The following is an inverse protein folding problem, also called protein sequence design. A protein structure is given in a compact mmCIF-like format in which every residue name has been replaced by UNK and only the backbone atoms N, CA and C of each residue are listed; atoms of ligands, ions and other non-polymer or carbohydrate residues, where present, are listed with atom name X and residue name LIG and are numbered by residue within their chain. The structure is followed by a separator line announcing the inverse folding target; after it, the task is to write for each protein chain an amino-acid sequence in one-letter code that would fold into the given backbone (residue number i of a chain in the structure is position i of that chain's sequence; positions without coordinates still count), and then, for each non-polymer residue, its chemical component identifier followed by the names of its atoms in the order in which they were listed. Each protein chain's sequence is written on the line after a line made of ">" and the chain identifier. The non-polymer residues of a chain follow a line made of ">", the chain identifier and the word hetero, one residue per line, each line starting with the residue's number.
data_IF_499979201995
#
_entry.id   IF_499979201995
#
_cell.length_a   1.000
_cell.length_b   1.000
_cell.length_c   1.000
_cell.angle_alpha   90.00
_cell.angle_beta   90.00
_cell.angle_gamma   90.00
#
_symmetry.space_group_name_H-M   'P 1'
#
loop_
_entity.id
_entity.type
_entity.pdbx_description
1 polymer ?
#
# COMPACT_ATOMS: atom_id res chain seq x y z
N UNK A 1 -14.61 2.88 4.31
CA UNK A 1 -15.97 3.19 3.40
C UNK A 1 -16.16 2.32 2.27
N UNK A 2 -14.98 2.43 1.51
CA UNK A 2 -15.20 1.90 0.21
C UNK A 2 -15.24 0.33 -0.17
N UNK A 3 -14.98 -0.57 0.87
CA UNK A 3 -15.31 -2.46 0.36
C UNK A 3 -16.69 -2.25 0.96
N UNK A 4 -17.41 -1.62 1.86
CA UNK A 4 -19.09 -1.78 1.63
C UNK A 4 -19.29 -1.38 0.53
N UNK A 5 -18.95 -0.50 0.27
CA UNK A 5 -19.79 0.56 -0.96
C UNK A 5 -19.75 -0.38 -1.97
N UNK A 6 -18.90 -0.66 -2.46
CA UNK A 6 -17.92 -1.85 -3.45
C UNK A 6 -18.83 -3.23 -3.48
N UNK A 7 -19.17 -3.65 -2.20
CA UNK A 7 -20.10 -5.00 -1.66
C UNK A 7 -21.75 -4.44 -2.39
N UNK A 8 -22.07 -3.69 -1.61
CA UNK A 8 -23.65 -2.83 -2.18
C UNK A 8 -23.58 -2.49 -3.48
N UNK A 9 -22.73 -2.33 -4.34
CA UNK A 9 -22.58 -1.87 -5.72
C UNK A 9 -22.70 -3.18 -6.55
N UNK A 10 -21.97 -3.76 -5.91
CA UNK A 10 -22.02 -5.25 -6.42
C UNK A 10 -23.34 -6.59 -5.85
N UNK A 11 -24.15 -6.08 -5.33
CA UNK A 11 -24.92 -6.62 -4.81
C UNK A 11 -25.85 -6.19 -5.31
N UNK A 12 -25.90 -4.64 -6.11
CA UNK A 12 -27.13 -4.27 -6.85
C UNK A 12 -27.98 -3.37 -5.76
N UNK A 13 -27.39 -2.95 -4.91
CA UNK A 13 -27.92 -1.74 -4.25
C UNK A 13 -28.12 -0.58 -4.61
N UNK A 14 -29.43 -0.03 -4.96
CA UNK A 14 -29.81 1.46 -6.06
C UNK A 14 -29.08 2.43 -5.52
N UNK A 15 -29.26 2.85 -3.87
CA UNK A 15 -28.90 3.74 -3.12
C UNK A 15 -28.16 3.45 -1.45
N UNK A 16 -26.81 3.78 -1.82
CA UNK A 16 -25.78 4.23 -0.22
C UNK A 16 -25.83 5.23 0.33
N UNK A 17 -26.55 4.46 1.67
CA UNK A 17 -26.83 5.94 2.61
C UNK A 17 -25.04 6.00 3.20
N UNK A 18 -24.87 7.02 3.55
CA UNK A 18 -23.17 7.03 3.94
C UNK A 18 -23.26 8.34 4.73
N UNK A 19 -22.38 8.83 5.56
CA UNK A 19 -22.40 9.86 6.55
C UNK A 19 -21.60 10.69 5.85
N UNK A 20 -21.59 12.48 5.68
CA UNK A 20 -21.46 13.08 5.48
C UNK A 20 -20.05 13.22 4.97
N UNK A 21 -19.68 12.77 6.50
CA UNK A 21 -17.73 12.78 6.37
C UNK A 21 -16.91 11.71 5.23
N UNK A 22 -17.46 11.05 5.10
CA UNK A 22 -17.91 9.42 4.66
C UNK A 22 -17.82 9.23 2.77
N UNK A 23 -18.79 10.60 2.29
CA UNK A 23 -19.01 10.84 1.42
C UNK A 23 -18.35 10.66 0.00
N UNK A 24 -17.27 11.65 0.18
CA UNK A 24 -16.02 11.88 -0.61
C UNK A 24 -15.61 10.20 -1.19
N UNK A 25 -15.45 9.24 -0.10
CA UNK A 25 -14.70 8.43 -0.06
C UNK A 25 -15.76 7.48 -0.66
N UNK A 26 -16.38 7.35 -0.64
CA UNK A 26 -17.60 6.54 -1.14
C UNK A 26 -18.11 6.66 -2.58
N UNK A 27 -18.54 7.99 -2.99
CA UNK A 27 -18.35 8.67 -4.57
C UNK A 27 -17.19 8.42 -5.51
N UNK A 28 -16.01 7.50 -4.90
CA UNK A 28 -15.31 6.65 -5.43
C UNK A 28 -15.21 6.08 -6.02
N UNK A 29 -16.40 5.44 -5.89
CA UNK A 29 -16.57 3.68 -6.16
C UNK A 29 -17.63 4.09 -7.58
N UNK A 30 -17.13 3.39 -8.72
CA UNK A 30 -18.19 3.39 -9.84
C UNK A 30 -19.20 3.01 -9.77
N UNK A 31 -20.22 3.51 -10.42
CA UNK A 31 -21.73 3.36 -10.21
C UNK A 31 -22.34 3.39 -8.71
N UNK A 32 -21.62 4.18 -7.53
CA UNK A 32 -22.12 3.87 -6.68
C UNK A 32 -23.19 5.23 -6.46
N UNK A 33 -24.84 4.99 -6.22
CA UNK A 33 -25.13 6.01 -5.67
C UNK A 33 -25.25 6.89 -4.18
N UNK A 34 -24.39 7.75 -4.23
CA UNK A 34 -24.22 7.70 -2.89
C UNK A 34 -25.23 9.13 -2.18
N UNK A 35 -25.97 8.96 -1.14
CA UNK A 35 -26.87 10.24 -0.39
C UNK A 35 -26.21 10.25 0.76
N UNK A 36 -25.32 11.37 1.06
CA UNK A 36 -24.96 11.69 2.72
C UNK A 36 -25.49 12.33 2.97
N UNK A 37 -25.72 12.17 4.57
CA UNK A 37 -26.42 12.77 6.07
C UNK A 37 -25.66 12.83 6.71
N UNK A 38 -25.69 14.15 6.97
CA UNK A 38 -25.28 14.56 8.67
C UNK A 38 -25.77 14.10 9.79
N UNK A 39 -26.92 13.43 10.29
CA UNK A 39 -27.45 12.60 10.96
C UNK A 39 -28.75 11.80 10.63
N UNK A 40 -29.46 11.09 11.50
CA UNK A 40 -30.53 9.83 11.13
C UNK A 40 -31.65 10.72 10.87
N UNK A 41 -32.06 11.90 11.74
CA UNK A 41 -33.02 12.21 11.22
C UNK A 41 -32.89 13.07 10.06
N UNK A 42 -32.15 13.37 9.53
CA UNK A 42 -32.32 13.77 7.54
C UNK A 42 -32.81 12.47 6.76
N UNK A 43 -32.75 11.13 7.28
CA UNK A 43 -33.43 10.02 6.66
C UNK A 43 -35.07 9.61 7.02
N UNK A 44 -35.14 9.89 8.57
CA UNK A 44 -36.09 10.10 8.76
C UNK A 44 -37.23 10.51 7.87
N UNK A 45 -37.15 12.09 7.58
CA UNK A 45 -37.88 13.32 7.09
C UNK A 45 -37.31 12.63 5.09
N UNK A 46 -36.53 12.16 4.96
CA UNK A 46 -36.73 11.89 3.59
C UNK A 46 -37.41 10.11 3.55
N UNK A 47 -37.87 9.92 3.89
CA UNK A 47 -38.58 8.41 4.19
C UNK A 47 -39.65 8.71 4.29
N UNK A 48 -40.63 10.26 4.73
CA UNK A 48 -41.96 10.56 5.32
C UNK A 48 -42.18 10.48 6.41
N UNK A 49 -41.10 10.06 7.68
CA UNK A 49 -41.32 10.24 8.93
C UNK A 49 -41.09 11.77 9.48
N UNK A 50 -41.45 12.09 10.81
CA UNK A 50 -42.05 13.38 11.57
C UNK A 50 -40.57 13.12 12.98
N UNK A 51 -39.59 14.48 12.94
CA UNK A 51 -38.88 14.53 14.02
C UNK A 51 -39.96 15.39 14.67
N UNK A 52 -39.98 15.25 16.32
CA UNK A 52 -39.79 16.19 17.36
C UNK A 52 -39.52 17.46 17.11
N UNK A 53 -40.02 18.70 17.71
CA UNK A 53 -39.82 19.92 17.97
C UNK A 53 -38.31 19.63 18.30
N UNK A 54 -38.19 19.09 19.39
CA UNK A 54 -37.44 18.98 20.36
C UNK A 54 -36.11 18.49 19.88
N UNK A 55 -36.08 17.52 19.08
CA UNK A 55 -35.45 16.70 18.67
C UNK A 55 -34.83 17.31 17.36
N UNK A 56 -35.15 17.97 16.14
CA UNK A 56 -35.21 18.86 15.34
C UNK A 56 -33.67 20.06 15.53
N UNK A 57 -34.24 20.56 16.80
CA UNK A 57 -33.61 21.99 17.24
C UNK A 57 -32.08 21.32 17.38
N UNK A 58 -32.58 19.80 18.41
CA UNK A 58 -31.18 19.94 19.08
C UNK A 58 -30.15 19.35 17.61
N UNK A 59 -30.83 18.57 16.70
CA UNK A 59 -30.23 18.55 15.14
C UNK A 59 -29.24 19.58 14.90
N UNK A 60 -30.27 20.85 14.70
CA UNK A 60 -29.73 22.00 13.92
C UNK A 60 -28.55 22.58 14.81
N UNK A 61 -28.23 22.62 16.03
CA UNK A 61 -27.05 23.02 17.03
C UNK A 61 -25.94 21.73 17.14
N UNK A 62 -26.32 20.37 16.42
CA UNK A 62 -25.02 19.45 15.97
C UNK A 62 -24.45 20.09 14.51
N UNK A 63 -25.20 20.09 13.76
CA UNK A 63 -25.07 21.03 12.22
C UNK A 63 -24.20 22.04 11.92
N UNK A 64 -24.68 23.12 13.03
CA UNK A 64 -23.98 24.54 12.94
C UNK A 64 -22.74 24.65 13.72
N UNK A 65 -22.26 23.58 14.52
CA UNK A 65 -21.04 23.57 15.60
C UNK A 65 -20.07 22.46 14.37
N UNK A 66 -20.55 21.75 13.12
CA UNK A 66 -19.45 20.91 12.52
C UNK A 66 -19.24 21.85 11.26
N UNK A 67 -19.94 22.99 10.81
CA UNK A 67 -19.52 23.93 9.84
C UNK A 67 -17.76 24.39 9.70
N UNK A 68 -16.88 24.26 10.78
CA UNK A 68 -15.65 25.14 10.76
C UNK A 68 -14.31 24.19 9.90
N UNK A 69 -14.57 23.05 10.00
CA UNK A 69 -13.93 22.48 9.11
C UNK A 69 -14.04 21.99 8.05
N UNK A 70 -13.57 23.29 7.13
CA UNK A 70 -13.10 23.30 5.58
C UNK A 70 -12.10 22.50 5.07
N UNK A 71 -12.09 21.60 4.28
CA UNK A 71 -11.23 20.62 4.08
C UNK A 71 -10.54 21.74 3.05
N UNK A 72 -8.82 22.08 3.79
CA UNK A 72 -7.73 22.29 3.59
C UNK A 72 -7.25 21.73 2.22
N UNK A 73 -6.96 23.20 1.49
CA UNK A 73 -6.02 22.39 -0.25
C UNK A 73 -5.45 21.24 0.05
N UNK A 74 -6.09 20.31 -0.90
CA UNK A 74 -5.07 19.19 -0.83
C UNK A 74 -3.43 19.32 -1.28
N UNK A 75 -2.99 18.69 -0.43
CA UNK A 75 -1.62 18.94 -0.48
C UNK A 75 -1.08 18.66 -1.99
N UNK A 76 -0.70 19.48 -2.22
CA UNK A 76 -0.02 18.79 -4.00
C UNK A 76 0.95 18.08 -3.54
N UNK A 77 0.61 17.02 -4.72
CA UNK A 77 1.75 15.75 -4.95
C UNK A 77 2.79 16.15 -4.74
N UNK A 78 3.49 15.46 -3.76
CA UNK A 78 4.67 15.67 -3.58
C UNK A 78 5.19 15.35 -5.07
N UNK A 79 6.18 16.14 -5.64
CA UNK A 79 6.57 15.42 -6.53
C UNK A 79 7.30 14.08 -7.24
N UNK A 80 6.88 13.19 -7.01
CA UNK A 80 7.33 11.74 -7.21
C UNK A 80 8.47 11.71 -7.51
N UNK A 81 9.79 11.18 -7.50
CA UNK A 81 11.11 10.71 -7.84
C UNK A 81 10.22 10.17 -9.44
N UNK A 82 11.15 10.57 -10.37
CA UNK A 82 11.03 9.97 -11.86
C UNK A 82 12.38 9.16 -11.87
N UNK A 83 12.55 7.75 -12.81
CA UNK A 83 14.11 7.07 -13.20
C UNK A 83 14.73 8.05 -14.49
N UNK A 84 13.69 8.55 -14.77
CA UNK A 84 14.33 10.32 -15.89
C UNK A 84 15.47 11.25 -15.33
N UNK A 85 14.75 11.44 -14.23
CA UNK A 85 16.49 12.24 -12.62
C UNK A 85 17.64 11.30 -13.05
N UNK A 86 17.51 10.02 -12.81
CA UNK A 86 18.47 9.52 -12.72
C UNK A 86 19.61 9.57 -13.63
N UNK A 87 20.94 10.48 -13.49
CA UNK A 87 21.90 10.49 -14.10
C UNK A 87 23.19 9.25 -14.17
N UNK A 88 23.58 9.00 -15.49
CA UNK A 88 24.07 7.70 -15.25
C UNK A 88 23.37 6.68 -15.18
N UNK A 89 24.34 5.26 -14.33
CA UNK A 89 23.37 3.96 -14.28
C UNK A 89 22.87 3.53 -14.89
N UNK A 90 23.27 3.53 -16.57
CA UNK A 90 22.36 2.43 -17.82
C UNK A 90 22.00 1.28 -17.54
N UNK A 91 23.17 0.67 -17.43
CA UNK A 91 22.79 -1.14 -17.18
C UNK A 91 21.54 -0.96 -15.93
N UNK A 92 21.86 -0.42 -14.79
CA UNK A 92 20.94 -0.46 -13.91
C UNK A 92 19.15 -0.08 -13.81
N UNK A 93 19.37 1.30 -15.16
CA UNK A 93 18.27 2.51 -15.71
C UNK A 93 17.52 0.75 -16.51
N UNK A 94 18.64 0.39 -17.49
CA UNK A 94 17.94 -0.95 -18.26
C UNK A 94 17.62 -1.90 -17.44
N UNK A 95 17.78 -2.51 -16.75
CA UNK A 95 17.36 -3.63 -15.93
C UNK A 95 16.11 -3.00 -15.26
N UNK A 96 15.72 -2.30 -14.84
CA UNK A 96 14.98 -1.26 -14.19
C UNK A 96 13.43 -1.55 -15.11
N UNK A 97 13.70 -0.82 -16.42
CA UNK A 97 12.90 -0.77 -17.57
C UNK A 97 12.55 -1.80 -18.00
N UNK A 98 13.27 -3.42 -18.24
CA UNK A 98 13.00 -4.53 -18.41
C UNK A 98 12.03 -5.05 -16.83
N UNK A 99 12.59 -4.97 -16.27
CA UNK A 99 11.79 -5.56 -14.71
C UNK A 99 10.18 -5.23 -14.66
N UNK A 100 10.25 -3.67 -15.44
CA UNK A 100 9.11 -2.93 -15.20
C UNK A 100 7.88 -3.29 -16.02
N UNK A 101 8.53 -3.45 -17.39
CA UNK A 101 8.03 -3.81 -18.59
C UNK A 101 7.15 -5.54 -18.64
N UNK A 102 8.04 -6.02 -17.85
CA UNK A 102 8.39 -7.97 -17.84
C UNK A 102 7.22 -8.12 -16.54
N UNK A 103 6.77 -7.30 -15.23
CA UNK A 103 6.72 -7.68 -13.65
C UNK A 103 7.36 -8.16 -13.32
N UNK A 104 8.71 -8.30 -14.04
CA UNK A 104 9.92 -9.09 -13.11
C UNK A 104 10.16 -8.77 -11.58
N UNK A 105 10.26 -9.38 -10.61
CA UNK A 105 11.11 -9.45 -9.41
C UNK A 105 12.55 -9.57 -9.96
N UNK A 106 13.45 -7.99 -9.20
CA UNK A 106 14.78 -7.58 -8.79
C UNK A 106 15.58 -7.69 -7.85
N UNK A 107 16.70 -8.10 -7.96
CA UNK A 107 17.74 -8.18 -6.88
C UNK A 107 18.55 -7.14 -7.09
N UNK A 108 18.98 -6.38 -6.39
CA UNK A 108 19.85 -5.31 -6.64
C UNK A 108 21.33 -5.47 -5.69
N UNK A 109 22.15 -5.95 -6.03
CA UNK A 109 23.68 -6.13 -4.84
C UNK A 109 24.63 -5.09 -5.84
N UNK A 110 25.01 -4.05 -4.11
CA UNK A 110 26.03 -3.60 -4.84
C UNK A 110 26.75 -2.90 -3.65
N UNK A 111 27.85 -1.73 -3.15
CA UNK A 111 28.28 -1.61 -1.64
C UNK A 111 27.04 -0.37 -1.69
N UNK A 112 27.77 0.22 -0.33
CA UNK A 112 26.40 1.44 0.15
C UNK A 112 26.85 2.32 -0.92
N UNK A 113 26.11 3.46 -0.86
CA UNK A 113 25.99 4.48 -1.77
C UNK A 113 25.81 4.38 -3.38
N UNK A 114 25.64 3.20 -3.94
CA UNK A 114 25.21 3.18 -4.87
C UNK A 114 23.74 3.52 -5.60
N UNK A 115 23.24 4.02 -5.19
CA UNK A 115 22.11 4.31 -5.48
C UNK A 115 21.10 3.38 -5.93
N UNK A 116 20.77 2.48 -4.90
CA UNK A 116 19.98 1.00 -4.79
C UNK A 116 18.53 1.59 -4.41
N UNK A 117 18.29 2.05 -3.21
CA UNK A 117 17.44 2.80 -3.01
C UNK A 117 16.53 3.69 -3.73
N UNK A 118 17.87 4.86 -4.45
CA UNK A 118 17.62 5.72 -5.06
C UNK A 118 16.40 5.17 -6.56
N UNK A 119 17.41 4.08 -6.60
CA UNK A 119 16.46 3.56 -8.36
C UNK A 119 15.18 2.42 -7.78
N UNK A 120 15.09 1.66 -6.95
CA UNK A 120 14.05 1.14 -6.53
C UNK A 120 12.65 2.04 -6.10
N UNK A 121 13.34 3.61 -5.68
CA UNK A 121 11.80 4.18 -5.02
C UNK A 121 11.56 5.39 -6.97
N UNK A 122 12.26 5.00 -7.94
CA UNK A 122 11.86 5.31 -8.95
C UNK A 122 11.07 4.22 -9.76
N UNK A 123 11.64 3.17 -9.40
CA UNK A 123 10.66 2.13 -10.08
C UNK A 123 9.09 2.30 -10.55
N UNK A 124 8.06 2.82 -9.78
CA UNK A 124 6.67 3.32 -10.02
C UNK A 124 6.62 4.05 -10.68
N UNK A 125 7.47 5.34 -11.31
CA UNK A 125 7.06 6.44 -12.50
C UNK A 125 7.11 5.67 -13.81
N UNK A 126 8.01 4.45 -13.67
CA UNK A 126 8.22 3.66 -15.54
C UNK A 126 6.60 2.34 -15.61
N UNK A 127 6.02 2.33 -14.38
CA UNK A 127 5.27 1.39 -14.33
C UNK A 127 3.63 2.04 -14.83
N UNK A 128 3.32 1.14 -15.77
CA UNK A 128 1.47 1.75 -16.06
C UNK A 128 0.79 1.96 -15.27
N UNK A 129 0.41 3.06 -15.01
CA UNK A 129 -0.68 3.68 -14.26
C UNK A 129 -2.09 2.29 -13.89
N UNK A 130 -2.79 2.24 -12.92
CA UNK A 130 -3.85 1.60 -12.67
C UNK A 130 -5.05 1.69 -13.65
N UNK A 131 -5.25 0.32 -13.93
CA UNK A 131 -6.66 0.51 -14.26
C UNK A 131 -7.85 1.02 -13.61
N UNK A 132 -8.91 0.95 -14.04
CA UNK A 132 -10.04 1.75 -12.37
C UNK A 132 -10.39 0.60 -11.65
N UNK A 133 -10.27 -0.80 -12.05
CA UNK A 133 -10.95 -2.07 -10.81
C UNK A 133 -9.95 -1.58 -10.11
N UNK A 134 -8.33 -1.98 -10.45
CA UNK A 134 -7.17 -2.20 -9.66
C UNK A 134 -7.10 -0.94 -8.65
N UNK A 135 -7.44 0.48 -9.06
CA UNK A 135 -7.05 1.61 -8.40
C UNK A 135 -8.61 1.71 -7.55
N UNK A 136 -9.52 1.16 -7.31
CA UNK A 136 -10.45 0.86 -6.73
C UNK A 136 -10.21 0.30 -5.35
N UNK A 137 -9.09 -1.19 -5.91
CA UNK A 137 -9.00 -1.98 -4.75
C UNK A 137 -7.92 -1.87 -4.00
N UNK A 138 -6.86 -1.45 -4.79
CA UNK A 138 -5.40 -0.53 -3.63
C UNK A 138 -6.01 0.11 -3.32
N UNK A 139 -6.82 1.51 -3.35
CA UNK A 139 -8.52 1.91 -2.47
C UNK A 139 -8.47 1.97 -1.21
N UNK A 140 -9.51 1.11 -1.63
CA UNK A 140 -9.90 0.21 -0.26
C UNK A 140 -8.85 -0.65 0.34
N UNK A 141 -7.81 -0.68 0.01
CA UNK A 141 -6.76 -1.26 0.89
C UNK A 141 -6.07 -0.67 1.95
N UNK A 142 -5.77 0.65 1.09
CA UNK A 142 -5.27 2.17 1.50
C UNK A 142 -6.33 2.26 3.25
N UNK A 143 -7.83 2.71 2.40
CA UNK A 143 -8.93 3.16 3.10
C UNK A 143 -9.29 2.12 4.69
N UNK A 144 -8.91 0.61 4.59
CA UNK A 144 -8.99 -0.17 5.39
C UNK A 144 -8.10 -0.01 6.37
N UNK A 145 -6.63 0.03 5.24
CA UNK A 145 -5.22 0.37 6.63
C UNK A 145 -5.32 1.93 7.79
N UNK A 146 -6.33 2.94 7.22
CA UNK A 146 -6.53 4.18 7.82
C UNK A 146 -5.41 5.07 6.76
N UNK A 147 -4.79 4.96 6.01
CA UNK A 147 -3.92 5.81 5.71
C UNK A 147 -3.88 6.12 3.96
N UNK A 148 -6.00 6.37 3.90
CA UNK A 148 -5.93 6.71 2.79
C UNK A 148 -6.62 8.63 3.36
N UNK A 149 -6.55 9.22 2.28
CA UNK A 149 -6.84 10.55 1.99
C UNK A 149 -7.93 10.80 1.14
N UNK A 150 -9.57 11.02 1.44
CA UNK A 150 -10.08 11.01 -0.04
C UNK A 150 -10.08 12.21 -0.64
N UNK A 151 -9.64 13.43 -0.01
CA UNK A 151 -9.74 14.50 -0.98
C UNK A 151 -8.51 14.35 -2.43
N UNK A 152 -7.34 13.03 -2.03
CA UNK A 152 -6.69 12.66 -3.31
C UNK A 152 -7.22 11.84 -4.43
N UNK A 153 -8.69 11.65 -4.24
CA UNK A 153 -9.62 10.92 -5.09
C UNK A 153 -8.51 9.56 -5.41
N UNK A 154 -9.04 8.43 -6.05
CA UNK A 154 -8.50 7.30 -6.29
C UNK A 154 -7.16 7.10 -6.15
N UNK A 155 -6.37 6.30 -5.75
CA UNK A 155 -4.89 5.77 -5.94
C UNK A 155 -4.75 5.17 -7.60
N UNK A 156 -4.37 6.16 -8.40
CA UNK A 156 -4.25 5.53 -9.98
C UNK A 156 -2.10 5.22 -10.33
N UNK A 157 -1.54 5.95 -9.64
CA UNK A 157 -0.38 5.01 -9.57
C UNK A 157 -0.05 3.72 -8.71
N UNK A 158 0.98 2.72 -9.13
CA UNK A 158 0.81 1.70 -8.55
C UNK A 158 2.08 2.34 -6.99
N UNK A 159 1.69 1.92 -5.96
CA UNK A 159 2.07 2.04 -4.78
C UNK A 159 3.64 1.92 -4.67
N UNK A 160 4.62 2.26 -4.09
CA UNK A 160 5.38 1.89 -3.27
C UNK A 160 5.12 1.32 -1.86
N UNK A 161 5.81 0.30 -1.43
CA UNK A 161 6.21 0.13 0.23
C UNK A 161 7.89 -0.42 0.44
N UNK A 162 8.04 0.47 1.28
CA UNK A 162 9.21 0.40 2.16
C UNK A 162 9.70 0.26 3.24
N UNK A 163 8.72 -1.23 3.72
CA UNK A 163 9.45 -1.34 5.42
C UNK A 163 11.16 -1.79 5.70
N UNK A 164 10.95 -0.81 7.04
CA UNK A 164 12.37 -1.27 7.06
C UNK A 164 12.95 -2.46 7.65
N UNK A 165 13.96 -3.07 7.59
CA UNK A 165 14.34 -4.18 8.43
C UNK A 165 14.09 -4.61 9.91
N UNK A 166 13.56 -3.67 10.47
CA UNK A 166 13.12 -4.26 11.33
C UNK A 166 11.55 -4.21 11.29
N UNK A 167 10.80 -4.63 10.75
CA UNK A 167 9.57 -4.16 10.80
C UNK A 167 9.17 -6.43 10.80
N UNK A 168 8.11 -5.28 11.99
CA UNK A 168 7.64 -6.97 12.44
C UNK A 168 6.56 -7.84 11.38
N UNK A 169 6.65 -9.15 11.60
CA UNK A 169 5.95 -10.12 10.53
C UNK A 169 4.16 -9.19 10.11
N UNK A 170 3.95 -8.83 10.92
CA UNK A 170 2.42 -7.86 11.59
C UNK A 170 2.16 -6.61 11.15
N UNK A 171 3.08 -6.30 10.96
CA UNK A 171 3.73 -5.17 9.68
C UNK A 171 3.79 -5.55 8.83
N UNK A 172 4.30 -6.52 8.17
CA UNK A 172 4.24 -6.76 6.75
C UNK A 172 3.80 -7.15 6.05
N UNK A 173 3.25 -8.04 6.32
CA UNK A 173 1.87 -9.53 6.15
C UNK A 173 0.44 -8.89 6.36
N UNK A 174 0.27 -8.24 7.86
CA UNK A 174 -0.78 -7.55 8.44
C UNK A 174 -0.86 -8.50 9.73
N UNK A 175 -2.20 -7.96 10.18
CA UNK A 175 -2.77 -8.31 11.19
C UNK A 175 -3.67 -7.12 12.70
N UNK A 176 -3.10 -7.35 13.89
CA UNK A 176 -3.77 -6.35 14.76
C UNK A 176 -4.22 -7.38 15.73
N UNK A 177 -5.19 -6.53 16.65
CA UNK A 177 -6.06 -7.13 17.77
C UNK A 177 -7.80 -6.49 17.14
N UNK A 178 -8.38 -7.47 16.79
CA UNK A 178 -9.86 -7.35 16.64
C UNK A 178 -9.96 -8.05 14.79
N UNK A 179 -10.30 -6.98 13.87
CA UNK A 179 -10.26 -7.34 12.75
C UNK A 179 -8.99 -7.28 12.07
N UNK A 180 -8.62 -7.99 11.44
CA UNK A 180 -6.73 -8.41 10.89
C UNK A 180 -7.17 -7.10 9.84
N UNK A 181 -5.62 -6.14 9.68
CA UNK A 181 -6.02 -5.14 8.81
C UNK A 181 -4.87 -5.31 7.96
N UNK A 182 -4.78 -5.46 6.55
CA UNK A 182 -3.56 -5.33 5.58
C UNK A 182 -2.39 -4.67 6.18
N UNK A 183 -0.91 -5.46 5.43
CA UNK A 183 0.23 -5.11 6.06
C UNK A 183 0.51 -4.42 4.44
N UNK A 184 1.80 -4.48 4.73
CA UNK A 184 2.69 -3.93 3.58
C UNK A 184 2.13 -4.31 2.15
N UNK A 185 2.39 -5.78 2.64
CA UNK A 185 2.42 -6.74 0.97
C UNK A 185 0.90 -6.78 0.35
N UNK A 186 -0.30 -6.16 1.33
CA UNK A 186 -1.27 -5.91 0.55
C UNK A 186 -1.34 -4.35 0.53
N UNK A 187 -0.96 -3.43 0.81
CA UNK A 187 -0.94 -2.40 0.71
C UNK A 187 0.41 -1.87 -0.53
N UNK A 188 1.47 -2.91 -0.73
CA UNK A 188 1.85 -3.20 -2.53
C UNK A 188 1.23 -3.67 -3.06
N UNK A 189 0.12 -3.93 -3.08
CA UNK A 189 -1.03 -4.53 -4.53
C UNK A 189 -0.85 -3.79 -5.65
N UNK A 190 -0.52 -4.44 -6.88
CA UNK A 190 -0.32 -3.53 -7.97
C UNK A 190 1.16 -2.68 -8.04
N UNK A 191 1.56 -2.60 -7.18
CA UNK A 191 2.88 -1.81 -7.26
C UNK A 191 3.70 -2.53 -6.90
N UNK A 192 4.80 -1.93 -6.15
CA UNK A 192 6.54 -2.25 -5.27
C UNK A 192 5.98 -2.59 -3.94
N UNK A 193 6.66 -3.70 -3.20
CA UNK A 193 7.44 -3.90 -2.18
C UNK A 193 8.87 -3.99 -2.14
N UNK A 194 9.62 -2.98 -1.86
CA UNK A 194 10.69 -3.09 -2.01
C UNK A 194 11.82 -3.02 -0.06
N UNK A 195 12.22 -3.96 -0.51
CA UNK A 195 12.86 -4.52 0.93
C UNK A 195 14.40 -3.96 1.14
N UNK A 196 15.23 -2.98 1.40
CA UNK A 196 16.45 -2.58 1.61
C UNK A 196 16.74 -3.27 3.15
N UNK A 197 18.38 -3.28 2.38
CA UNK A 197 18.93 -4.12 3.31
C UNK A 197 18.56 -5.39 3.07
N UNK A 198 17.93 -6.41 2.38
CA UNK A 198 17.16 -7.62 2.76
C UNK A 198 17.26 -8.50 3.23
N UNK A 199 18.69 -9.36 3.56
CA UNK A 199 19.32 -9.87 4.00
C UNK A 199 19.18 -9.91 5.76
N UNK A 200 19.07 -8.39 6.16
CA UNK A 200 18.64 -8.04 7.39
C UNK A 200 17.67 -8.32 7.85
N UNK A 201 16.53 -8.74 7.11
CA UNK A 201 15.30 -8.91 7.60
C UNK A 201 15.60 -10.08 8.15
N UNK A 202 14.41 -10.27 9.33
CA UNK A 202 14.02 -11.37 10.15
C UNK A 202 13.89 -12.63 9.07
N UNK A 203 14.38 -14.01 9.09
CA UNK A 203 13.89 -15.07 8.57
C UNK A 203 12.35 -15.35 8.50
N UNK A 204 11.51 -15.58 9.49
CA UNK A 204 10.22 -15.11 9.64
C UNK A 204 9.80 -14.27 8.66
N UNK A 205 9.82 -13.05 8.48
CA UNK A 205 9.50 -11.78 7.89
C UNK A 205 9.86 -12.26 6.25
N UNK A 206 10.81 -13.22 5.66
CA UNK A 206 11.49 -13.23 4.47
C UNK A 206 10.36 -14.54 3.99
N UNK A 207 10.20 -15.66 5.16
CA UNK A 207 9.36 -17.09 4.81
C UNK A 207 7.98 -16.64 4.19
N UNK A 208 7.45 -15.15 5.07
CA UNK A 208 5.98 -15.22 4.72
C UNK A 208 5.49 -14.21 3.37
N UNK A 209 6.72 -13.85 3.04
CA UNK A 209 6.89 -13.66 1.52
C UNK A 209 6.00 -14.14 0.10
N UNK A 210 6.63 -15.72 0.56
CA UNK A 210 6.30 -16.78 -0.56
C UNK A 210 4.99 -17.18 -0.67
N UNK A 211 4.21 -16.98 0.25
CA UNK A 211 2.46 -17.96 0.03
C UNK A 211 1.84 -16.05 -1.12
N UNK A 212 2.43 -15.00 -0.66
CA UNK A 212 1.38 -13.88 -1.55
C UNK A 212 2.60 -13.60 -2.94
N UNK A 213 3.64 -13.87 -3.29
CA UNK A 213 4.37 -14.15 -4.36
C UNK A 213 3.66 -14.80 -5.14
N UNK A 214 3.20 -16.15 -5.02
CA UNK A 214 2.71 -17.68 -5.13
C UNK A 214 1.35 -17.34 -5.92
N UNK A 215 0.96 -17.10 -4.53
CA UNK A 215 -0.98 -17.06 -4.92
C UNK A 215 -1.39 -15.20 -4.90
N UNK A 216 -0.74 -14.02 -4.93
CA UNK A 216 -1.32 -13.23 -5.25
C UNK A 216 -2.54 -12.89 -4.19
N UNK A 217 -2.02 -13.41 -2.82
CA UNK A 217 -3.25 -13.41 -1.94
C UNK A 217 -2.29 -13.25 -0.67
N UNK A 218 -2.96 -12.95 0.54
CA UNK A 218 -2.84 -12.86 2.12
C UNK A 218 -4.09 -13.14 2.73
N UNK A 219 -3.90 -14.17 3.27
CA UNK A 219 -4.83 -14.81 4.19
C UNK A 219 -3.96 -14.91 5.91
N UNK A 220 -5.16 -13.98 6.68
CA UNK A 220 -4.61 -13.87 8.24
C UNK A 220 -5.80 -14.40 8.40
N UNK A 221 -5.17 -15.40 9.51
CA UNK A 221 -6.11 -16.14 10.11
C UNK A 221 -5.85 -15.62 12.07
N UNK A 222 -7.15 -15.17 12.76
CA UNK A 222 -6.59 -14.44 14.32
C UNK A 222 -8.34 -15.12 14.91
N UNK A 223 -8.23 -15.10 15.95
CA UNK A 223 -9.32 -15.57 16.93
C UNK A 223 -10.51 -14.28 16.98
N UNK A 224 -10.12 -13.54 16.01
CA UNK A 224 -11.42 -12.59 16.05
C UNK A 224 -12.34 -12.59 14.65
N UNK A 225 -11.48 -13.45 13.88
CA UNK A 225 -11.86 -13.63 12.19
C UNK A 225 -10.83 -13.73 11.58
N UNK A 226 -11.33 -14.26 10.50
CA UNK A 226 -10.32 -14.57 9.00
C UNK A 226 -10.21 -13.70 8.10
N UNK A 227 -9.53 -12.88 7.32
CA UNK A 227 -9.46 -12.03 6.26
C UNK A 227 -8.52 -12.14 5.34
N UNK A 228 -9.13 -12.23 4.21
CA UNK A 228 -8.04 -12.25 2.63
C UNK A 228 -7.90 -11.05 2.31
N UNK A 229 -6.92 -10.47 1.57
CA UNK A 229 -6.50 -9.42 0.74
C UNK A 229 -5.50 -9.82 -0.16
N UNK A 230 -5.41 -8.76 -1.27
CA UNK A 230 -5.33 -9.47 -2.54
C UNK A 230 -3.66 -8.64 -1.98
N UNK A 231 -2.86 -9.38 -2.93
CA UNK A 231 -1.15 -9.06 -2.61
C UNK A 231 -0.58 -8.86 -3.45
N UNK A 232 -1.04 -9.02 -5.18
CA UNK A 232 0.09 -9.23 -6.16
C UNK A 232 0.91 -7.81 -6.01
N UNK A 233 2.61 -8.30 -6.50
CA UNK A 233 2.96 -6.84 -5.99
C UNK A 233 4.63 -7.48 -6.74
N UNK A 234 5.22 -6.83 -7.20
CA UNK A 234 6.68 -6.63 -7.71
C UNK A 234 7.28 -6.89 -6.78
N UNK A 235 8.25 -7.59 -6.19
CA UNK A 235 9.44 -7.67 -5.27
C UNK A 235 10.54 -6.97 -5.89
N UNK A 236 11.24 -5.79 -5.02
CA UNK A 236 12.44 -5.30 -5.45
C UNK A 236 13.45 -5.65 -4.07
N UNK A 237 14.26 -6.04 -3.78
CA UNK A 237 15.16 -6.67 -2.88
C UNK A 237 16.48 -6.01 -3.37
N UNK A 238 16.86 -4.92 -2.14
CA UNK A 238 18.38 -4.82 -1.99
C UNK A 238 18.91 -5.47 -1.48
N UNK A 239 21.01 -5.76 -2.01
CA UNK A 239 21.71 -6.10 -0.82
C UNK A 239 23.25 -5.32 -1.17
N UNK A 240 23.79 -5.47 0.42
CA UNK A 240 25.01 -5.03 0.21
C UNK A 240 25.78 -6.54 -0.22
N UNK A 241 27.01 -6.54 -0.77
CA UNK A 241 27.77 -7.58 -1.53
C UNK A 241 27.86 -8.49 -0.28
N UNK A 242 28.17 -8.17 0.78
CA UNK A 242 28.59 -8.47 2.16
C UNK A 242 28.24 -8.24 3.29
N UNK A 243 28.17 -8.38 4.76
CA UNK A 243 27.92 -7.75 5.94
C UNK A 243 28.75 -6.28 5.91
N UNK A 244 29.96 -6.87 5.72
CA UNK A 244 30.61 -5.26 6.19
C UNK A 244 30.03 -4.20 4.55
N UNK A 245 29.37 -4.36 3.62
CA UNK A 245 29.27 -3.87 2.44
C UNK A 245 30.05 -3.41 1.44
N UNK A 246 31.54 -3.88 1.65
CA UNK A 246 32.69 -3.89 1.17
C UNK A 246 33.23 -4.52 -0.08
N UNK A 247 32.74 -5.84 -0.19
CA UNK A 247 33.09 -6.97 -0.93
C UNK A 247 32.87 -6.16 -2.48
N UNK A 248 33.47 -6.25 -3.59
CA UNK A 248 33.47 -6.04 -5.00
C UNK A 248 33.57 -4.43 -5.18
N UNK A 249 33.34 -3.40 -4.46
CA UNK A 249 33.65 -2.25 -4.24
C UNK A 249 35.60 -1.82 -4.60
N UNK A 250 35.47 -0.93 -5.70
CA UNK A 250 37.19 -0.38 -6.27
C UNK A 250 37.41 0.54 -4.72
N UNK A 251 38.93 -0.07 -4.31
CA UNK A 251 39.70 0.60 -2.91
C UNK A 251 39.31 0.04 -2.15
N UNK A 252 37.86 -0.75 -1.84
CA UNK A 252 37.52 -0.95 -0.60
C UNK A 252 37.79 -2.25 0.28
N UNK A 253 38.36 -2.24 0.80
CA UNK A 253 38.97 -3.66 1.68
C UNK A 253 37.95 -4.69 2.50
N UNK A 254 37.10 -5.56 1.91
CA UNK A 254 36.69 -6.31 2.80
C UNK A 254 37.24 -7.68 3.42
N UNK A 255 36.78 -7.43 4.71
CA UNK A 255 37.42 -8.40 5.89
C UNK A 255 36.44 -9.88 5.94
N UNK A 256 35.53 -9.64 5.12
CA UNK A 256 34.65 -11.10 5.19
C UNK A 256 34.97 -11.90 4.35
N UNK A 257 35.14 -13.01 5.34
CA UNK A 257 35.39 -14.46 5.25
C UNK A 257 34.50 -15.11 4.18
N UNK A 258 34.62 -16.32 2.96
CA UNK A 258 33.86 -16.23 1.88
C UNK A 258 32.27 -17.44 3.12
N UNK A 259 32.85 -17.81 3.98
CA UNK A 259 31.68 -18.33 4.93
C UNK A 259 30.91 -16.99 5.34
N UNK A 260 31.20 -15.85 5.49
CA UNK A 260 30.53 -14.76 6.32
C UNK A 260 29.69 -14.54 4.90
N UNK A 261 30.14 -14.29 3.73
CA UNK A 261 29.23 -13.78 2.45
C UNK A 261 27.97 -14.61 2.46
N UNK A 262 28.80 -16.52 2.26
CA UNK A 262 27.66 -17.46 2.10
C UNK A 262 26.36 -17.25 3.34
N UNK A 263 26.97 -17.17 4.57
CA UNK A 263 25.79 -17.13 5.30
C UNK A 263 25.06 -15.66 5.32
N UNK A 264 25.30 -14.49 4.97
CA UNK A 264 24.61 -13.55 4.64
C UNK A 264 23.50 -14.00 3.66
N UNK A 265 23.98 -14.30 2.68
CA UNK A 265 22.92 -14.42 1.43
C UNK A 265 22.10 -15.63 1.43
N UNK A 266 22.66 -16.66 2.43
CA UNK A 266 21.77 -17.57 2.60
C UNK A 266 20.33 -17.52 3.83
N UNK A 267 20.12 -16.11 4.09
CA UNK A 267 19.29 -15.20 4.39
C UNK A 267 18.15 -15.50 3.50
N UNK A 268 18.75 -14.86 2.48
CA UNK A 268 17.22 -14.85 1.09
C UNK A 268 17.55 -16.29 1.03
N UNK A 269 16.38 -17.05 0.98
CA UNK A 269 15.95 -18.61 0.52
C UNK A 269 15.35 -18.80 -0.24
N UNK A 270 16.06 -20.18 -1.08
CA UNK A 270 15.98 -19.84 -2.73
C UNK A 270 14.93 -20.16 -2.99
N UNK A 271 13.48 -20.35 -2.24
CA UNK A 271 12.25 -19.85 -2.60
C UNK A 271 11.46 -18.84 -2.74
N UNK A 272 12.47 -17.90 -2.64
CA UNK A 272 12.51 -16.44 -2.28
C UNK A 272 13.03 -15.74 -3.49
N UNK A 273 14.46 -16.83 -4.23
CA UNK A 273 15.11 -16.01 -5.27
C UNK A 273 14.52 -16.69 -6.74
N UNK A 274 13.87 -17.48 -6.39
CA UNK A 274 12.98 -18.58 -7.64
C UNK A 274 11.74 -17.91 -8.39
#
# INVERSE_FOLDING_TARGET
>A
VLPSVQAAVAAGVEEIVVAQEAAAEAELVPGARVTAVRHVGQLVERYGGRLSAAVAAALEQVTEAATDDAPTTPPRDAEQPDLADVVGQSEARQALEVAAAGGHHLIMVGPPGTGKTMLAERLPSILPPLEQADAVTVTSLHSVAGIFDPARGLITRPPLRAPHHTATRAAVVGGGSGLPRPGDVSLAHRGVLFLDEAPEFSAGVLDCLRQPLESGVVTIDRVGGRASYPAAFQLVLAANPCPCGKAGGRGLECTCTSLQRRRYFSRLSGPLLD
#
